data_IF_848962308449
#
_entry.id   IF_848962308449
#
_cell.length_a   1.000
_cell.length_b   1.000
_cell.length_c   1.000
_cell.angle_alpha   90.00
_cell.angle_beta   90.00
_cell.angle_gamma   90.00
#
_symmetry.space_group_name_H-M   'P 1'
#
loop_
_entity.id
_entity.type
_entity.pdbx_description
1 polymer ?
#
# COMPACT_ATOMS: atom_id res chain seq x y z
N UNK A 1 9.65 11.96 -15.57
CA UNK A 1 10.18 10.70 -14.71
C UNK A 1 10.28 11.50 -13.32
N UNK A 2 9.43 10.98 -12.12
CA UNK A 2 10.03 11.17 -11.33
C UNK A 2 10.76 10.04 -10.42
N UNK A 3 11.64 9.97 -10.36
CA UNK A 3 13.22 9.60 -9.36
C UNK A 3 13.27 9.64 -8.04
N UNK A 4 12.47 8.50 -7.60
CA UNK A 4 12.00 8.26 -6.14
C UNK A 4 13.01 7.95 -5.69
N UNK A 5 14.54 7.90 -5.89
CA UNK A 5 15.92 8.09 -5.45
C UNK A 5 15.49 9.93 -4.80
N UNK A 6 15.21 10.63 -5.85
CA UNK A 6 14.94 12.14 -4.64
C UNK A 6 14.22 12.10 -3.72
N UNK A 7 12.79 11.41 -3.62
CA UNK A 7 12.08 11.52 -2.37
C UNK A 7 12.59 10.67 -1.23
N UNK A 8 13.64 9.34 -1.62
CA UNK A 8 14.41 9.15 -0.33
C UNK A 8 15.20 9.95 0.24
N UNK A 9 16.17 10.86 -0.91
CA UNK A 9 16.91 11.95 -0.18
C UNK A 9 16.60 12.58 0.55
N UNK A 10 14.97 13.28 0.81
CA UNK A 10 14.16 13.89 1.51
C UNK A 10 13.78 13.17 2.60
N UNK A 11 14.42 12.45 2.96
CA UNK A 11 14.31 11.50 4.30
C UNK A 11 13.01 10.70 4.37
N UNK A 12 12.49 10.30 3.27
CA UNK A 12 11.40 9.10 3.37
C UNK A 12 11.65 8.00 3.05
N UNK A 13 11.30 7.12 3.48
CA UNK A 13 11.00 5.81 3.18
C UNK A 13 10.18 5.39 2.53
N UNK A 14 11.01 5.17 0.97
CA UNK A 14 10.28 4.30 -0.56
C UNK A 14 10.13 3.44 -0.30
N UNK A 15 8.77 2.66 -0.08
CA UNK A 15 8.37 1.46 -0.40
C UNK A 15 8.10 0.54 -2.27
N UNK A 16 8.56 0.34 -2.83
CA UNK A 16 7.98 -0.05 -4.25
C UNK A 16 7.20 -1.38 -4.01
N UNK A 17 5.83 -1.27 -4.35
CA UNK A 17 5.04 -2.72 -3.93
C UNK A 17 4.66 -3.00 -5.40
N UNK A 18 4.20 -4.55 -5.48
CA UNK A 18 4.11 -5.19 -6.94
C UNK A 18 2.52 -5.90 -6.10
N UNK A 19 1.59 -5.74 -6.94
CA UNK A 19 -0.22 -6.49 -6.15
C UNK A 19 -0.38 -7.23 -7.53
N UNK A 20 -0.64 -8.19 -7.54
CA UNK A 20 -1.00 -9.11 -8.71
C UNK A 20 -2.34 -8.34 -9.50
N UNK A 21 -2.05 -8.81 -10.70
CA UNK A 21 -2.61 -7.95 -11.82
C UNK A 21 -3.69 -9.16 -12.08
N UNK A 22 -4.78 -8.52 -12.95
CA UNK A 22 -6.19 -8.82 -13.20
C UNK A 22 -6.46 -9.98 -14.03
N UNK A 23 -5.30 -10.41 -14.70
CA UNK A 23 -5.16 -11.74 -15.26
C UNK A 23 -4.27 -12.85 -14.46
N UNK A 24 -4.11 -12.72 -13.13
CA UNK A 24 -4.02 -13.88 -12.01
C UNK A 24 -4.54 -13.78 -11.44
N UNK A 25 -5.47 -12.15 -10.90
CA UNK A 25 -6.64 -12.34 -9.68
C UNK A 25 -7.72 -11.07 -9.87
N UNK A 26 -8.92 -11.12 -9.82
CA UNK A 26 -10.34 -10.30 -10.36
C UNK A 26 -9.86 -9.16 -9.03
N UNK A 27 -10.52 -8.16 -9.02
CA UNK A 27 -11.12 -7.49 -8.23
C UNK A 27 -11.51 -8.02 -6.78
N UNK A 28 -11.13 -7.93 -5.41
CA UNK A 28 -10.63 -6.82 -4.74
C UNK A 28 -8.82 -7.27 -5.10
N UNK A 29 -8.26 -8.18 -5.85
CA UNK A 29 -7.27 -8.76 -5.53
C UNK A 29 -5.81 -7.88 -5.16
N UNK A 30 -6.29 -6.81 -6.05
CA UNK A 30 -5.17 -5.43 -5.81
C UNK A 30 -5.51 -4.67 -4.66
N UNK A 31 -6.12 -4.54 -4.42
CA UNK A 31 -6.56 -3.86 -3.12
C UNK A 31 -5.96 -4.49 -1.96
N UNK A 32 -6.39 -5.61 -1.96
CA UNK A 32 -5.93 -6.61 -0.68
C UNK A 32 -4.52 -6.90 -0.57
N UNK A 33 -3.73 -6.63 -1.65
CA UNK A 33 -2.39 -7.06 -1.84
C UNK A 33 -1.67 -5.22 -1.37
N UNK A 34 -2.47 -4.53 -1.86
CA UNK A 34 -1.60 -3.34 -1.22
C UNK A 34 -1.72 -2.81 0.23
N UNK A 35 -3.60 -3.06 0.67
CA UNK A 35 -3.40 -3.49 2.01
C UNK A 35 -2.48 -4.18 2.94
N UNK A 36 -2.02 -5.27 2.60
CA UNK A 36 -0.88 -6.31 3.16
C UNK A 36 0.21 -5.78 3.42
N UNK A 37 0.80 -4.87 1.55
CA UNK A 37 2.09 -4.13 2.02
C UNK A 37 2.08 -2.84 2.44
N UNK A 38 1.30 -2.00 2.62
CA UNK A 38 1.04 -1.08 4.17
C UNK A 38 1.45 -1.35 5.39
N UNK A 39 0.26 -2.74 5.78
CA UNK A 39 0.45 -3.74 7.17
C UNK A 39 1.65 -4.20 7.02
N UNK A 40 2.48 -4.71 6.40
CA UNK A 40 3.88 -5.29 6.57
C UNK A 40 4.98 -4.13 6.76
N UNK A 41 4.25 -2.97 6.45
CA UNK A 41 5.78 -1.66 6.48
C UNK A 41 4.94 -1.40 8.04
N UNK A 42 3.56 -1.28 8.34
CA UNK A 42 3.53 -0.86 9.52
C UNK A 42 4.41 -2.07 10.90
N UNK A 43 3.80 -3.11 10.08
CA UNK A 43 4.69 -4.02 11.54
C UNK A 43 6.19 -4.21 11.52
N UNK A 44 6.88 -4.37 10.45
CA UNK A 44 8.36 -3.41 10.86
C UNK A 44 8.62 -2.36 10.67
N UNK A 45 8.08 -1.51 11.50
CA UNK A 45 8.05 -0.10 11.02
C UNK A 45 9.56 0.64 11.83
N UNK A 46 10.03 -0.05 13.01
CA UNK A 46 11.52 -0.66 13.28
C UNK A 46 12.54 -0.50 12.55
N UNK A 47 12.34 -1.60 11.73
CA UNK A 47 13.22 -2.07 11.15
C UNK A 47 13.83 -1.75 9.72
N UNK A 48 12.47 -0.56 9.40
CA UNK A 48 12.61 0.24 7.74
C UNK A 48 12.70 1.32 8.23
N UNK A 49 12.42 1.92 9.73
CA UNK A 49 12.58 3.40 10.62
C UNK A 49 11.19 4.06 9.89
N UNK A 50 9.93 3.60 9.59
CA UNK A 50 8.59 3.56 9.14
C UNK A 50 8.22 4.67 10.02
N UNK A 51 7.41 6.25 9.51
CA UNK A 51 6.44 6.45 10.61
C UNK A 51 5.36 6.17 10.13
N UNK A 52 4.54 5.10 11.12
CA UNK A 52 2.98 4.75 10.73
C UNK A 52 2.11 5.99 10.94
N UNK A 53 2.54 6.99 10.98
CA UNK A 53 1.37 8.30 11.20
C UNK A 53 0.95 9.05 10.01
N UNK A 54 2.53 9.16 9.23
CA UNK A 54 2.84 9.85 8.05
C UNK A 54 3.16 9.16 6.69
N UNK A 55 1.80 8.48 6.26
CA UNK A 55 1.89 7.09 4.98
C UNK A 55 1.57 8.09 4.03
N UNK A 56 1.72 7.69 2.75
CA UNK A 56 1.68 8.07 1.60
C UNK A 56 1.41 6.77 0.56
N UNK A 57 -0.03 6.92 -0.12
CA UNK A 57 0.26 6.12 -1.01
C UNK A 57 0.07 6.94 -2.42
N UNK A 58 0.82 6.51 -3.40
CA UNK A 58 1.05 7.11 -4.71
C UNK A 58 1.07 5.80 -5.75
N UNK A 59 0.68 6.58 -6.93
CA UNK A 59 0.66 5.87 -8.72
C UNK A 59 0.17 6.70 -9.46
N UNK A 60 -0.18 5.88 -10.57
CA UNK A 60 -1.14 6.56 -11.97
C UNK A 60 -1.72 5.64 -12.06
N UNK A 61 -2.70 6.23 -12.91
CA UNK A 61 -3.66 4.99 -13.54
C UNK A 61 -4.21 4.22 -13.13
N UNK A 62 -4.57 2.98 -12.83
CA UNK A 62 -4.14 1.72 -12.60
C UNK A 62 -3.57 1.84 -11.01
N UNK A 63 -2.63 2.66 -10.58
CA UNK A 63 -2.15 2.33 -9.69
C UNK A 63 -2.57 3.18 -8.86
N UNK A 64 -2.80 4.75 -9.11
CA UNK A 64 -3.34 5.34 -8.91
C UNK A 64 -5.27 4.84 -7.91
N UNK A 65 -6.24 4.22 -8.98
CA UNK A 65 -7.10 3.68 -8.81
C UNK A 65 -6.68 2.76 -7.26
N UNK A 66 -5.59 2.00 -7.75
CA UNK A 66 -5.37 1.18 -6.26
C UNK A 66 -5.28 2.00 -5.25
N UNK A 67 -4.32 3.14 -4.91
CA UNK A 67 -3.57 3.70 -4.21
C UNK A 67 -5.03 4.44 -3.64
N UNK A 68 -6.02 4.87 -4.13
CA UNK A 68 -6.81 5.17 -3.54
C UNK A 68 -7.93 4.47 -2.67
N UNK A 69 -8.24 3.47 -3.49
CA UNK A 69 -8.87 2.50 -3.17
C UNK A 69 -8.41 1.87 -1.82
N UNK A 70 -7.15 1.94 -1.71
CA UNK A 70 -6.36 1.11 -0.20
C UNK A 70 -7.24 2.39 0.63
N UNK A 71 -6.88 3.42 0.31
CA UNK A 71 -6.60 4.74 1.63
C UNK A 71 -8.42 4.88 2.10
N UNK A 72 -8.93 4.72 0.80
CA UNK A 72 -10.66 5.30 1.47
C UNK A 72 -11.55 4.10 1.83
N UNK A 73 -11.20 2.74 1.85
CA UNK A 73 -11.17 1.84 2.12
C UNK A 73 -10.72 1.24 3.23
N UNK A 74 -9.99 1.88 4.10
CA UNK A 74 -9.47 1.35 5.50
C UNK A 74 -10.84 1.22 6.22
N UNK A 75 -10.76 0.13 7.32
CA UNK A 75 -11.86 -0.88 7.86
C UNK A 75 -13.23 -1.46 7.15
N UNK A 76 -12.75 -1.35 5.96
CA UNK A 76 -14.31 -2.27 5.24
C UNK A 76 -13.73 -3.39 5.03
N UNK A 77 -14.79 -4.48 6.09
CA UNK A 77 -14.06 -5.94 5.89
C UNK A 77 -14.32 -6.68 4.42
N UNK A 78 -15.62 -5.96 3.89
CA UNK A 78 -15.42 -6.79 2.43
C UNK A 78 -14.32 -6.74 1.66
N UNK A 79 -13.12 -5.84 1.80
CA UNK A 79 -11.90 -5.21 0.98
C UNK A 79 -10.79 -5.27 2.47
N UNK A 80 -11.35 -6.49 3.39
CA UNK A 80 -10.57 -7.50 4.22
C UNK A 80 -10.68 -8.78 3.40
N UNK A 81 -9.34 -9.46 3.73
CA UNK A 81 -9.11 -10.96 3.81
C UNK A 81 -9.77 -11.60 5.12
N UNK A 82 -10.43 -12.66 5.25
CA UNK A 82 -11.14 -12.97 6.87
C UNK A 82 -10.28 -13.38 7.79
N UNK A 83 -8.54 -12.69 7.64
CA UNK A 83 -7.81 -12.84 8.68
C UNK A 83 -7.44 -11.82 9.25
N UNK A 84 -7.93 -10.50 8.94
CA UNK A 84 -7.28 -9.26 9.51
C UNK A 84 -8.74 -8.26 10.25
N UNK A 85 -7.97 -8.74 11.87
CA UNK A 85 -9.02 -8.43 12.89
C UNK A 85 -8.93 -6.85 13.46
N UNK A 86 -7.71 -5.98 12.48
CA UNK A 86 -7.37 -4.84 13.14
C UNK A 86 -6.93 -3.55 11.80
N UNK A 87 -7.40 -2.95 11.21
CA UNK A 87 -6.63 -2.01 10.86
C UNK A 87 -7.98 -0.53 11.23
#
# INVERSE_FOLDING_TARGET
>A
MVQLGRIAKLGYVVAIVEYRPSDVALFPAQIIDAKYAVQYMVEHKDEYCVDPNNLILWGTSSGAHTALMTAFTKGLDQLKNSRIKRI
#
